data_IF_831063206275
#
_entry.id   IF_831063206275
#
_cell.length_a   1.000
_cell.length_b   1.000
_cell.length_c   1.000
_cell.angle_alpha   90.00
_cell.angle_beta   90.00
_cell.angle_gamma   90.00
#
_symmetry.space_group_name_H-M   'P 1'
#
loop_
_entity.id
_entity.type
_entity.pdbx_description
1 polymer ?
#
# COMPACT_ATOMS: atom_id res chain seq x y z
N UNK A 1 -26.90 18.26 29.26
CA UNK A 1 -26.96 18.13 27.86
C UNK A 1 -25.93 18.10 26.98
N UNK A 2 -25.92 16.47 27.24
CA UNK A 2 -24.94 16.14 26.38
C UNK A 2 -25.15 16.63 24.76
N UNK A 3 -24.34 17.20 24.07
CA UNK A 3 -24.66 17.53 22.80
C UNK A 3 -23.92 16.24 21.91
N UNK A 4 -24.76 15.23 21.75
CA UNK A 4 -23.93 13.69 21.21
C UNK A 4 -23.57 14.05 19.69
N UNK A 5 -22.48 14.31 19.29
CA UNK A 5 -21.62 14.86 18.21
C UNK A 5 -21.61 13.36 17.35
N UNK A 6 -22.47 12.90 16.11
CA UNK A 6 -22.37 12.77 14.83
C UNK A 6 -21.54 12.36 14.39
N UNK A 7 -19.82 11.84 15.27
CA UNK A 7 -18.85 11.75 14.57
C UNK A 7 -19.30 10.50 13.66
N UNK A 8 -18.67 11.06 12.34
CA UNK A 8 -18.56 9.98 11.37
C UNK A 8 -17.08 9.54 11.26
N UNK A 9 -16.67 8.64 10.92
CA UNK A 9 -15.80 7.74 10.76
C UNK A 9 -14.90 7.06 9.54
N UNK A 10 -14.25 7.59 8.91
CA UNK A 10 -13.25 6.78 7.76
C UNK A 10 -12.50 6.01 8.15
N UNK A 11 -12.41 4.61 8.14
CA UNK A 11 -11.35 3.49 8.45
C UNK A 11 -10.66 2.99 7.19
N UNK A 12 -9.13 3.48 6.85
CA UNK A 12 -9.18 3.19 5.69
C UNK A 12 -7.88 1.74 5.40
N UNK A 13 -8.26 0.62 5.10
CA UNK A 13 -7.46 -0.67 5.38
C UNK A 13 -6.50 -0.42 4.33
N UNK A 14 -5.46 -0.45 4.04
CA UNK A 14 -4.19 -0.75 2.94
C UNK A 14 -3.49 -2.20 2.78
N UNK A 15 -3.82 -2.22 1.51
CA UNK A 15 -3.16 -3.78 1.51
C UNK A 15 -1.78 -3.82 1.36
N UNK A 16 -1.56 -5.08 1.57
CA UNK A 16 0.18 -5.22 1.75
C UNK A 16 0.68 -4.98 0.47
N UNK A 17 2.16 -4.63 0.86
CA UNK A 17 2.86 -4.16 -0.42
C UNK A 17 3.96 -5.39 -0.59
N UNK A 18 4.24 -5.82 -1.82
CA UNK A 18 4.80 -7.16 -1.99
C UNK A 18 6.54 -6.92 -2.26
N UNK A 19 7.36 -7.86 -1.68
CA UNK A 19 8.52 -7.72 -1.89
C UNK A 19 9.34 -8.10 -3.77
N UNK A 20 10.15 -7.78 -4.32
CA UNK A 20 10.78 -8.10 -5.50
C UNK A 20 12.00 -8.65 -5.01
N UNK A 21 11.92 -9.65 -4.62
CA UNK A 21 13.72 -10.31 -4.59
C UNK A 21 13.41 -11.25 -5.49
N UNK A 22 14.77 -11.14 -6.11
CA UNK A 22 15.59 -12.03 -7.38
C UNK A 22 16.85 -12.86 -6.89
N UNK A 23 16.36 -13.83 -6.47
CA UNK A 23 17.52 -14.91 -5.85
C UNK A 23 17.68 -14.68 -4.01
N UNK A 24 18.76 -14.36 -4.40
CA UNK A 24 19.31 -14.51 -2.52
C UNK A 24 19.42 -12.38 -2.16
N UNK A 25 18.47 -12.51 -1.00
CA UNK A 25 19.00 -10.84 -0.72
C UNK A 25 19.92 -10.16 -0.18
N UNK A 26 21.01 -11.37 -0.40
CA UNK A 26 22.31 -10.53 -0.48
C UNK A 26 23.11 -10.54 -1.08
N UNK A 27 22.15 -10.96 -2.51
CA UNK A 27 23.85 -10.76 -3.86
C UNK A 27 23.21 -9.28 -4.25
N UNK A 28 23.92 -9.04 -5.01
CA UNK A 28 23.95 -8.00 -6.01
C UNK A 28 22.54 -8.53 -7.35
N UNK A 29 22.33 -7.51 -7.30
CA UNK A 29 20.94 -7.66 -8.53
C UNK A 29 19.97 -8.63 -7.93
N UNK A 30 19.39 -8.44 -6.39
CA UNK A 30 18.54 -9.02 -5.59
C UNK A 30 17.00 -8.31 -6.32
N UNK A 31 16.57 -6.87 -6.41
CA UNK A 31 15.63 -6.17 -6.80
C UNK A 31 16.75 -5.51 -8.31
N UNK A 32 16.70 -6.00 -9.67
CA UNK A 32 17.67 -5.42 -10.00
C UNK A 32 16.92 -4.46 -10.91
N UNK A 33 15.92 -4.40 -10.77
CA UNK A 33 14.47 -3.47 -11.79
C UNK A 33 14.64 -1.93 -11.42
N UNK A 34 15.16 -1.10 -13.01
CA UNK A 34 15.06 0.14 -12.42
C UNK A 34 13.56 1.17 -13.64
N UNK A 35 13.23 0.71 -13.74
CA UNK A 35 11.72 1.27 -14.64
C UNK A 35 10.58 0.32 -14.28
N UNK A 36 9.03 0.38 -13.93
CA UNK A 36 7.94 -0.69 -13.38
C UNK A 36 7.93 -1.10 -14.74
N UNK A 37 7.39 -2.23 -13.90
CA UNK A 37 7.23 -3.58 -14.68
C UNK A 37 5.84 -3.03 -15.99
N UNK A 38 6.04 -3.66 -17.14
CA UNK A 38 5.06 -3.70 -18.26
C UNK A 38 3.71 -4.11 -17.67
N UNK A 39 2.45 -4.26 -18.34
CA UNK A 39 1.44 -5.06 -18.19
C UNK A 39 2.32 -6.31 -18.50
N UNK A 40 1.44 -7.43 -17.96
CA UNK A 40 2.41 -8.83 -18.61
C UNK A 40 3.57 -9.25 -18.65
N UNK A 41 4.37 -8.32 -18.09
CA UNK A 41 5.43 -8.55 -18.05
C UNK A 41 6.49 -9.68 -17.07
N UNK A 42 5.62 -9.57 -15.81
CA UNK A 42 6.12 -10.05 -14.37
C UNK A 42 4.51 -10.76 -13.66
N UNK A 43 3.40 -11.49 -13.62
CA UNK A 43 2.70 -12.12 -12.95
C UNK A 43 3.03 -12.12 -11.45
N UNK A 44 1.70 -11.95 -10.67
CA UNK A 44 2.15 -11.91 -9.23
C UNK A 44 2.34 -13.33 -9.10
N UNK A 45 2.83 -13.69 -7.74
CA UNK A 45 3.37 -14.68 -6.99
C UNK A 45 1.84 -15.31 -6.51
N UNK A 46 0.95 -16.70 -6.31
CA UNK A 46 0.16 -17.14 -6.02
C UNK A 46 -0.04 -16.27 -4.95
N UNK A 47 0.53 -16.53 -3.66
CA UNK A 47 0.64 -15.96 -2.63
C UNK A 47 0.11 -14.94 -2.11
N UNK A 48 0.69 -14.04 -3.23
CA UNK A 48 0.09 -12.32 -3.07
C UNK A 48 -1.22 -12.07 -3.69
N UNK A 49 -1.50 -12.87 -4.63
CA UNK A 49 -2.58 -13.00 -5.24
C UNK A 49 -3.78 -13.19 -4.33
N UNK A 50 -3.70 -14.35 -3.52
CA UNK A 50 -4.20 -14.77 -2.29
C UNK A 50 -4.34 -13.88 -1.30
N UNK A 51 -3.21 -13.45 -0.72
CA UNK A 51 -3.04 -12.42 0.17
C UNK A 51 -4.18 -10.86 0.10
N UNK A 52 -4.04 -10.65 -1.42
CA UNK A 52 -4.57 -9.32 -1.66
C UNK A 52 -6.06 -9.69 -2.13
N UNK A 53 -6.49 -11.07 -2.58
CA UNK A 53 -8.22 -11.64 -2.45
C UNK A 53 -8.23 -11.64 -1.29
N UNK A 54 -8.15 -12.02 -0.04
CA UNK A 54 -8.27 -12.06 1.27
C UNK A 54 -8.58 -10.21 1.78
N UNK A 55 -7.68 -10.07 2.08
CA UNK A 55 -7.06 -8.65 2.73
C UNK A 55 -9.08 -7.49 2.12
N UNK A 56 -8.94 -7.51 0.71
CA UNK A 56 -10.01 -7.22 0.15
C UNK A 56 -11.16 -7.36 0.62
N UNK A 57 -11.39 -9.11 0.51
CA UNK A 57 -12.65 -9.45 0.94
C UNK A 57 -13.31 -9.05 2.49
N UNK A 58 -12.41 -9.46 3.21
CA UNK A 58 -12.53 -9.08 4.74
C UNK A 58 -13.02 -7.51 4.70
N UNK A 59 -12.21 -6.63 3.76
CA UNK A 59 -12.87 -5.17 4.35
C UNK A 59 -14.20 -5.22 3.33
N UNK A 60 -14.60 -5.70 2.41
CA UNK A 60 -16.09 -5.86 2.31
C UNK A 60 -16.76 -6.50 2.70
N UNK A 61 -16.68 -7.50 3.69
CA UNK A 61 -17.07 -8.47 4.81
C UNK A 61 -17.57 -7.24 5.66
N UNK A 62 -16.39 -6.15 6.08
CA UNK A 62 -16.86 -5.41 7.71
C UNK A 62 -17.53 -4.31 7.20
N UNK A 63 -17.46 -4.18 5.78
CA UNK A 63 -18.28 -2.70 4.96
C UNK A 63 -19.84 -3.33 5.12
N UNK A 64 -19.93 -4.53 5.03
CA UNK A 64 -21.47 -4.99 4.80
C UNK A 64 -21.89 -4.95 6.38
N UNK A 65 -21.22 -5.63 7.30
CA UNK A 65 -21.55 -5.37 8.63
C UNK A 65 -21.50 -4.34 9.26
N UNK A 66 -21.09 -3.49 8.96
CA UNK A 66 -21.16 -1.90 9.20
C UNK A 66 -22.77 -1.63 8.95
N UNK A 67 -22.88 -1.34 7.54
CA UNK A 67 -24.33 -1.09 6.78
C UNK A 67 -25.39 -1.73 7.63
N UNK A 68 -25.04 -2.88 8.25
CA UNK A 68 -26.61 -3.15 8.67
C UNK A 68 -26.40 -3.01 10.03
N UNK A 69 -25.19 -2.22 11.10
CA UNK A 69 -25.18 -2.01 12.04
C UNK A 69 -25.39 -0.42 12.22
N UNK A 70 -25.55 0.37 11.25
CA UNK A 70 -25.91 1.74 10.88
C UNK A 70 -27.68 2.23 11.21
N UNK A 71 -28.12 1.06 10.55
CA UNK A 71 -29.56 1.34 10.66
C UNK A 71 -30.00 0.91 12.04
N UNK A 72 -29.04 0.94 13.23
CA UNK A 72 -29.25 0.82 14.50
C UNK A 72 -28.78 1.97 15.76
N UNK A 73 -27.59 1.95 14.91
CA UNK A 73 -27.00 3.40 16.00
C UNK A 73 -26.30 4.91 14.98
N UNK A 74 -26.25 5.28 15.94
CA UNK A 74 -26.03 7.47 15.76
C UNK A 74 -24.83 7.04 15.09
N UNK A 75 -23.65 6.23 15.10
CA UNK A 75 -22.38 6.46 14.80
C UNK A 75 -22.44 5.61 13.49
N UNK A 76 -21.78 6.54 12.11
CA UNK A 76 -21.37 6.12 10.89
C UNK A 76 -20.09 5.67 11.30
N UNK A 77 -19.61 4.67 10.56
CA UNK A 77 -17.84 4.07 10.53
C UNK A 77 -18.60 3.70 9.15
N UNK A 78 -17.38 4.32 7.87
CA UNK A 78 -17.22 3.42 6.63
C UNK A 78 -15.96 3.04 7.01
N UNK A 79 -15.94 2.12 6.08
CA UNK A 79 -14.53 1.21 6.18
C UNK A 79 -14.28 1.36 4.54
N UNK A 80 -12.95 1.19 3.92
CA UNK A 80 -12.50 1.15 2.50
C UNK A 80 -10.97 0.68 2.52
N UNK A 81 -10.77 0.02 1.28
CA UNK A 81 -9.65 -0.35 1.11
C UNK A 81 -8.95 0.33 0.23
N UNK A 82 -7.69 0.86 0.77
CA UNK A 82 -6.71 1.62 -0.11
C UNK A 82 -5.27 0.05 -0.75
N UNK A 83 -6.46 -0.11 -2.22
CA UNK A 83 -5.86 -1.03 -2.48
C UNK A 83 -4.68 -1.31 -3.49
N UNK A 84 -3.74 -1.16 -2.55
CA UNK A 84 -2.24 -0.82 -3.44
C UNK A 84 -1.25 -2.27 -4.01
N UNK A 85 -1.18 -3.13 -4.04
CA UNK A 85 -0.49 -4.53 -3.53
C UNK A 85 -0.26 -4.61 -5.56
N UNK A 86 -1.67 -4.54 -6.23
CA UNK A 86 -1.08 -4.69 -7.44
C UNK A 86 -0.36 -3.30 -8.10
N UNK A 87 -0.41 -1.73 -7.76
CA UNK A 87 0.18 -0.54 -8.08
C UNK A 87 2.18 -1.55 -7.58
N UNK A 88 1.49 -1.62 -6.52
CA UNK A 88 3.22 -2.02 -5.73
C UNK A 88 4.06 -3.15 -6.43
N UNK A 89 2.96 -4.19 -6.58
CA UNK A 89 4.10 -5.23 -7.72
C UNK A 89 4.31 -4.60 -8.81
N UNK A 90 3.46 -3.55 -9.77
CA UNK A 90 4.24 -3.42 -10.67
C UNK A 90 5.25 -2.32 -10.46
N UNK A 91 6.26 -1.95 -9.03
CA UNK A 91 7.16 -0.99 -9.15
C UNK A 91 8.11 -1.48 -8.30
N UNK A 92 8.76 -2.43 -9.09
CA UNK A 92 10.07 -2.96 -8.86
C UNK A 92 10.98 -2.24 -8.37
N UNK A 93 11.24 -1.42 -9.60
CA UNK A 93 12.03 -0.21 -9.04
C UNK A 93 11.83 1.06 -8.45
N UNK A 94 10.90 0.56 -7.18
CA UNK A 94 10.74 1.47 -6.81
C UNK A 94 11.80 1.41 -5.19
N UNK A 95 12.65 0.16 -4.84
CA UNK A 95 13.56 -0.17 -4.11
C UNK A 95 14.51 0.21 -3.78
N UNK A 96 14.91 0.60 -2.54
CA UNK A 96 16.35 0.86 -2.14
C UNK A 96 17.34 0.27 -2.61
N UNK A 97 17.38 -0.94 -2.90
CA UNK A 97 17.96 -2.04 -3.23
C UNK A 97 19.49 -1.90 -1.97
N UNK A 98 20.64 -2.24 -2.36
CA UNK A 98 21.84 -2.05 -1.55
C UNK A 98 21.71 -0.46 -0.70
N UNK A 99 20.91 0.56 -1.58
CA UNK A 99 20.89 2.19 -0.98
C UNK A 99 20.22 1.90 0.44
N UNK A 100 19.75 1.23 1.17
CA UNK A 100 19.41 1.41 2.51
C UNK A 100 20.01 2.19 3.30
N UNK A 101 21.06 1.99 3.28
CA UNK A 101 22.18 3.52 4.13
C UNK A 101 23.10 4.00 2.65
N UNK A 102 23.54 5.30 3.67
CA UNK A 102 24.69 6.05 2.94
C UNK A 102 26.18 5.10 2.67
N UNK A 103 26.44 5.43 1.24
CA UNK A 103 27.95 4.30 1.34
C UNK A 103 27.48 3.02 1.49
N UNK A 104 26.62 2.09 1.03
CA UNK A 104 26.44 0.92 0.81
C UNK A 104 27.94 -0.43 0.79
N UNK A 105 28.52 0.74 0.18
CA UNK A 105 29.75 -0.26 -0.54
C UNK A 105 31.31 0.48 0.59
N UNK A 106 30.98 1.09 1.35
CA UNK A 106 31.89 1.53 2.29
C UNK A 106 32.46 0.14 3.24
N UNK A 107 33.78 1.05 4.04
CA UNK A 107 34.33 -0.73 4.84
C UNK A 107 34.71 -1.77 4.43
N UNK A 108 34.97 -1.94 2.78
CA UNK A 108 35.26 -3.54 2.53
C UNK A 108 33.87 -4.16 2.44
N UNK A 109 32.54 -3.60 2.41
CA UNK A 109 31.84 -4.55 1.82
C UNK A 109 31.70 -4.96 0.34
N UNK A 110 31.96 -5.97 0.20
CA UNK A 110 31.73 -6.96 -1.64
C UNK A 110 30.11 -6.55 -1.97
N UNK A 111 30.36 -5.82 -3.23
CA UNK A 111 29.37 -5.17 -4.05
C UNK A 111 28.36 -6.52 -4.73
N UNK A 112 29.30 -7.60 -4.43
CA UNK A 112 28.61 -9.09 -5.09
C UNK A 112 27.76 -9.59 -4.02
N UNK A 113 28.05 -8.85 -2.77
CA UNK A 113 27.38 -9.93 -1.31
C UNK A 113 26.66 -8.47 -0.19
N UNK A 114 26.24 -7.30 -1.51
CA UNK A 114 25.51 -6.47 0.02
C UNK A 114 24.27 -6.78 0.31
N UNK A 115 24.12 -6.64 1.32
CA UNK A 115 22.52 -6.39 2.13
C UNK A 115 21.66 -5.91 0.89
N UNK A 116 20.47 -6.15 0.61
CA UNK A 116 19.40 -5.66 -0.17
C UNK A 116 18.39 -5.57 0.20
N UNK A 117 17.10 -4.41 0.11
CA UNK A 117 16.40 -4.11 0.41
C UNK A 117 15.21 -3.78 -0.19
N UNK A 118 14.75 -5.12 -0.65
CA UNK A 118 13.98 -5.29 -1.97
C UNK A 118 12.27 -5.23 -1.00
N UNK A 119 11.93 -4.87 0.42
CA UNK A 119 10.53 -4.79 0.58
C UNK A 119 9.80 -3.57 0.99
N UNK A 120 11.08 -2.49 1.37
CA UNK A 120 11.10 -1.17 1.91
C UNK A 120 10.99 -0.42 0.73
N UNK A 121 10.96 1.36 0.57
CA UNK A 121 10.74 2.06 -0.76
C UNK A 121 11.36 3.06 -0.31
N UNK A 122 12.24 3.82 -1.54
CA UNK A 122 12.71 4.26 -2.20
C UNK A 122 11.78 6.16 -1.81
N UNK A 123 12.42 6.99 -1.16
CA UNK A 123 11.82 8.31 -1.39
C UNK A 123 12.32 9.60 -1.78
N UNK A 124 11.82 10.07 -2.42
CA UNK A 124 10.32 10.20 -2.99
C UNK A 124 10.22 8.96 -3.84
N UNK A 125 9.21 8.44 -4.16
CA UNK A 125 8.57 6.55 -4.73
C UNK A 125 7.34 6.18 -4.81
N UNK A 126 6.75 5.40 -4.64
CA UNK A 126 5.55 4.83 -4.91
C UNK A 126 4.77 4.85 -3.95
N UNK A 127 5.24 5.29 -2.72
CA UNK A 127 4.66 5.73 -1.69
C UNK A 127 4.19 6.92 -1.71
N UNK A 128 4.29 8.05 -2.34
CA UNK A 128 3.78 8.79 -2.82
C UNK A 128 2.42 8.97 -3.08
N UNK A 129 2.29 7.97 -4.34
CA UNK A 129 1.40 7.82 -5.21
C UNK A 129 -0.25 7.17 -4.15
N UNK A 130 0.83 6.55 -3.61
CA UNK A 130 -0.22 5.70 -2.35
C UNK A 130 -1.03 6.71 -1.29
N UNK A 131 0.02 7.72 -1.10
CA UNK A 131 -0.70 8.51 -0.02
C UNK A 131 -1.44 9.93 -0.62
N UNK A 132 -1.60 9.85 -2.33
CA UNK A 132 -2.21 10.68 -3.17
C UNK A 132 -3.58 10.04 -3.37
N UNK A 133 -3.34 8.91 -3.78
CA UNK A 133 -4.84 8.53 -3.65
C UNK A 133 -5.66 8.02 -2.34
N UNK A 134 -4.70 7.89 -1.00
CA UNK A 134 -5.71 8.39 0.24
C UNK A 134 -5.83 9.67 0.37
N UNK A 135 -5.02 10.56 0.17
CA UNK A 135 -5.91 11.86 0.17
C UNK A 135 -6.94 12.42 -0.55
N UNK A 136 -7.34 11.74 -1.83
CA UNK A 136 -8.45 11.58 -2.72
C UNK A 136 -9.50 11.07 -1.94
N UNK A 137 -9.21 9.99 -1.38
CA UNK A 137 -10.42 9.30 -0.86
C UNK A 137 -10.76 9.80 0.31
N UNK A 138 -9.96 10.64 1.49
CA UNK A 138 -10.45 11.11 2.09
C UNK A 138 -11.02 12.78 2.07
N UNK A 139 -10.69 13.79 0.42
CA UNK A 139 -11.43 14.52 0.14
C UNK A 139 -12.76 13.90 -0.54
N UNK A 140 -12.56 12.88 -1.16
CA UNK A 140 -13.86 12.29 -1.81
C UNK A 140 -15.34 11.94 -0.69
N UNK A 141 -14.54 11.47 0.50
CA UNK A 141 -15.10 11.35 1.47
C UNK A 141 -16.07 12.38 1.84
N UNK A 142 -17.32 11.86 1.90
CA UNK A 142 -18.42 12.88 2.25
C UNK A 142 -18.85 12.65 3.80
N UNK A 143 -18.04 13.59 4.93
CA UNK A 143 -18.22 13.26 5.98
C UNK A 143 -20.00 13.93 5.96
N UNK A 144 -20.87 14.10 5.12
CA UNK A 144 -21.94 14.91 5.09
C UNK A 144 -21.40 16.41 5.20
N UNK A 145 -21.19 16.89 3.65
CA UNK A 145 -21.17 18.67 3.61
C UNK A 145 -20.33 19.48 2.64
N UNK A 146 -19.54 18.73 1.74
CA UNK A 146 -18.83 19.67 1.03
C UNK A 146 -19.39 19.30 -0.81
N UNK A 147 -20.19 19.39 -1.22
CA UNK A 147 -20.23 19.26 -2.81
C UNK A 147 -19.04 20.46 -2.97
N UNK A 148 -18.09 20.08 -3.41
CA UNK A 148 -17.67 20.93 -4.32
C UNK A 148 -17.98 20.89 -5.70
N UNK A 149 -18.13 21.79 -6.06
CA UNK A 149 -18.35 22.06 -7.88
C UNK A 149 -17.37 21.28 -8.41
N UNK A 150 -17.50 20.99 -9.51
CA UNK A 150 -16.46 21.02 -10.42
C UNK A 150 -15.43 22.40 -10.96
#
# INVERSE_FOLDING_TARGET
MDDGDDHHQLVVVTTFSPAHFEGEWDKAGACPKKEPYKEGERAMEYMDVEMRRIEVEEVEAAKKELLLLQEKKKKMVEIEALDVTRMAWMRGDGHPGPYMHAFPFANGVVQERAQNDCVHWCLPGPIDTWNQILMQMLKTWNGRGQQQPL
#
